data_IF_294289307938
#
_entry.id   IF_294289307938
#
_cell.length_a   1.000
_cell.length_b   1.000
_cell.length_c   1.000
_cell.angle_alpha   90.00
_cell.angle_beta   90.00
_cell.angle_gamma   90.00
#
_symmetry.space_group_name_H-M   'P 1'
#
loop_
_entity.id
_entity.type
_entity.pdbx_description
1 polymer ?
#
# COMPACT_ATOMS: atom_id res chain seq x y z
N UNK A 1 -6.93 -64.66 15.06
CA UNK A 1 -7.72 -63.26 14.35
C UNK A 1 -7.51 -62.19 14.92
N UNK A 2 -7.40 -60.81 14.16
CA UNK A 2 -6.91 -59.64 14.40
C UNK A 2 -5.63 -59.48 15.52
N UNK A 3 -4.31 -59.33 15.35
CA UNK A 3 -3.92 -58.27 14.11
C UNK A 3 -3.78 -56.87 14.34
N UNK A 4 -2.75 -56.98 14.76
CA UNK A 4 -2.19 -54.98 15.22
C UNK A 4 -2.49 -53.97 14.85
N UNK A 5 -1.42 -53.18 15.03
CA UNK A 5 -1.69 -51.39 14.61
C UNK A 5 -2.55 -50.43 15.54
N UNK A 6 -2.17 -49.39 15.89
CA UNK A 6 -1.08 -48.57 15.56
C UNK A 6 -0.95 -47.19 17.01
N UNK A 7 0.39 -46.84 17.44
CA UNK A 7 0.57 -45.82 18.30
C UNK A 7 0.04 -44.77 17.56
N UNK A 8 -0.63 -43.62 17.96
CA UNK A 8 -0.47 -42.20 17.53
C UNK A 8 -0.63 -41.33 18.37
N UNK A 9 0.87 -41.05 18.54
CA UNK A 9 1.52 -40.23 19.32
C UNK A 9 0.72 -38.46 19.25
N UNK A 10 0.29 -37.70 20.39
CA UNK A 10 0.15 -36.69 20.07
C UNK A 10 1.52 -35.43 19.71
N UNK A 11 1.37 -34.64 18.29
CA UNK A 11 2.66 -33.52 18.66
C UNK A 11 1.42 -32.77 17.77
N UNK A 12 0.79 -31.70 18.73
CA UNK A 12 0.60 -30.45 17.83
C UNK A 12 1.92 -29.95 17.89
N UNK A 13 1.95 -29.70 16.32
CA UNK A 13 3.29 -28.83 15.95
C UNK A 13 2.38 -27.92 14.69
N UNK A 14 1.75 -26.95 14.91
CA UNK A 14 1.35 -26.46 13.69
C UNK A 14 2.96 -26.31 12.61
N UNK A 15 1.86 -25.79 11.30
CA UNK A 15 2.46 -25.27 10.22
C UNK A 15 3.41 -23.93 10.36
N UNK A 16 4.72 -24.44 10.30
CA UNK A 16 5.65 -23.17 10.48
C UNK A 16 5.59 -22.97 8.63
N UNK A 17 5.01 -22.18 7.95
CA UNK A 17 4.57 -21.90 6.68
C UNK A 17 5.92 -20.54 7.23
N UNK A 18 6.90 -21.32 6.66
CA UNK A 18 8.01 -19.65 6.45
C UNK A 18 7.55 -19.24 5.10
N UNK A 19 7.44 -17.70 5.49
CA UNK A 19 6.92 -16.97 4.23
C UNK A 19 8.27 -16.29 4.00
N UNK A 20 9.51 -16.85 3.10
CA UNK A 20 10.53 -15.74 2.96
C UNK A 20 9.84 -14.80 1.68
N UNK A 21 9.62 -13.53 1.96
CA UNK A 21 8.90 -12.52 1.17
C UNK A 21 10.10 -11.47 1.18
N UNK A 22 11.04 -11.62 0.25
CA UNK A 22 12.26 -10.91 -0.20
C UNK A 22 12.01 -9.44 0.03
N UNK A 23 12.66 -8.69 0.17
CA UNK A 23 13.30 -6.70 0.64
C UNK A 23 12.72 -6.34 -0.88
N UNK A 24 11.87 -5.31 -0.40
CA UNK A 24 11.81 -3.88 -0.55
C UNK A 24 10.80 -2.90 0.04
N UNK A 25 10.92 -1.91 0.68
CA UNK A 25 9.79 -1.22 1.82
C UNK A 25 8.50 -0.92 1.45
N UNK A 26 8.04 -2.11 1.26
CA UNK A 26 6.65 -1.96 0.94
C UNK A 26 5.94 -1.83 2.68
N UNK A 27 5.29 -0.45 2.81
CA UNK A 27 4.82 -0.50 3.90
C UNK A 27 3.54 -1.00 4.17
N UNK A 28 3.54 -1.96 5.26
CA UNK A 28 2.49 -2.97 5.03
C UNK A 28 1.33 -2.04 5.62
N UNK A 29 -0.20 -2.56 5.08
CA UNK A 29 -1.77 -3.30 5.14
C UNK A 29 -1.56 -4.82 5.23
N UNK A 30 -2.32 -4.82 6.03
CA UNK A 30 -2.59 -6.08 6.40
C UNK A 30 -3.74 -6.79 5.75
N UNK A 31 -3.48 -7.66 4.49
CA UNK A 31 -4.86 -8.74 3.70
C UNK A 31 -5.49 -8.74 5.11
N UNK A 32 -6.49 -8.15 5.08
CA UNK A 32 -7.42 -8.16 6.26
C UNK A 32 -8.62 -9.40 4.50
N UNK A 33 -8.78 -10.50 4.96
CA UNK A 33 -9.70 -11.26 4.05
C UNK A 33 -11.08 -10.71 3.71
N UNK A 34 -11.37 -10.21 2.77
CA UNK A 34 -12.21 -9.71 1.97
C UNK A 34 -12.26 -8.84 0.81
N UNK A 35 -12.26 -9.11 -0.29
CA UNK A 35 -12.28 -8.22 -1.76
C UNK A 35 -10.76 -7.46 -1.52
N UNK A 36 -10.68 -7.99 -3.63
CA UNK A 36 -9.60 -8.50 -3.86
C UNK A 36 -8.96 -6.83 -4.05
N UNK A 37 -8.36 -5.76 -3.02
CA UNK A 37 -7.74 -4.45 -3.55
C UNK A 37 -6.94 -4.65 -3.44
N UNK A 38 -5.65 -4.16 -4.79
CA UNK A 38 -4.55 -4.21 -5.16
C UNK A 38 -3.70 -2.83 -4.49
N UNK A 39 -2.62 -3.05 -3.48
CA UNK A 39 -2.21 -1.59 -2.91
C UNK A 39 -1.02 -1.35 -3.65
N UNK A 40 -0.88 -0.04 -4.67
CA UNK A 40 0.33 0.26 -4.90
C UNK A 40 0.82 1.43 -4.40
N UNK A 41 2.14 1.60 -5.06
CA UNK A 41 2.94 2.73 -4.69
C UNK A 41 3.40 3.05 -5.98
N UNK A 42 3.26 4.57 -6.56
CA UNK A 42 3.93 5.62 -7.24
C UNK A 42 4.64 6.94 -6.95
N UNK A 43 5.70 7.06 -7.44
CA UNK A 43 6.45 8.23 -7.03
C UNK A 43 6.57 9.06 -7.93
N UNK A 44 6.50 10.05 -7.96
CA UNK A 44 6.36 11.38 -8.71
C UNK A 44 6.39 12.62 -8.34
N UNK A 45 6.61 13.62 -9.63
CA UNK A 45 6.44 15.08 -8.93
C UNK A 45 4.95 15.36 -9.29
N UNK A 46 4.44 16.10 -8.29
CA UNK A 46 2.78 16.65 -8.65
C UNK A 46 2.83 17.84 -9.25
N UNK A 47 2.13 17.56 -10.48
CA UNK A 47 2.17 18.56 -11.70
C UNK A 47 0.78 19.29 -11.33
N UNK A 48 -0.52 18.37 -10.86
CA UNK A 48 -1.25 19.38 -10.41
C UNK A 48 -2.28 18.58 -9.19
N UNK A 49 -2.93 19.82 -8.04
CA UNK A 49 -3.37 18.92 -6.73
C UNK A 49 -4.46 19.78 -6.69
N UNK A 50 -5.95 18.92 -6.76
CA UNK A 50 -6.91 19.52 -6.04
C UNK A 50 -7.03 18.51 -5.08
N UNK A 51 -6.98 19.13 -3.68
CA UNK A 51 -7.00 18.99 -2.04
C UNK A 51 -8.41 18.10 -1.98
N UNK A 52 -8.65 17.01 -1.36
CA UNK A 52 -9.79 16.27 -1.64
C UNK A 52 -10.87 15.53 -2.51
N UNK A 53 -10.26 15.88 -3.97
CA UNK A 53 -10.24 15.60 -5.20
C UNK A 53 -9.65 14.75 -6.02
N UNK A 54 -8.24 15.35 -6.43
CA UNK A 54 -7.47 14.92 -7.72
C UNK A 54 -6.26 15.10 -7.66
N UNK A 55 -5.39 14.48 -7.66
CA UNK A 55 -3.78 14.84 -7.84
C UNK A 55 -3.22 14.06 -8.99
N UNK A 56 -2.55 15.20 -9.77
CA UNK A 56 -1.75 14.61 -10.94
C UNK A 56 -0.77 14.22 -10.85
N UNK A 57 0.37 13.52 -10.70
CA UNK A 57 1.59 12.98 -10.91
C UNK A 57 2.55 12.58 -11.78
N UNK A 58 3.56 13.34 -12.42
CA UNK A 58 4.66 12.70 -13.15
C UNK A 58 5.43 12.05 -12.82
N UNK A 59 5.02 10.67 -13.08
CA UNK A 59 5.63 9.35 -12.56
C UNK A 59 7.40 9.37 -13.41
N UNK A 60 7.68 10.58 -14.51
CA UNK A 60 8.77 10.48 -15.43
C UNK A 60 8.44 9.50 -16.77
N UNK A 61 7.48 8.81 -16.64
CA UNK A 61 7.82 7.52 -17.06
C UNK A 61 7.33 8.09 -18.66
N UNK A 62 6.46 8.78 -18.81
CA UNK A 62 5.65 9.78 -20.09
C UNK A 62 4.50 10.23 -19.94
N UNK A 63 3.43 9.70 -19.48
CA UNK A 63 2.58 10.46 -18.93
C UNK A 63 1.94 10.75 -17.97
N UNK A 64 1.53 11.65 -17.36
CA UNK A 64 1.16 12.00 -15.74
C UNK A 64 0.04 11.31 -15.13
N UNK A 65 0.21 10.77 -14.32
CA UNK A 65 -0.57 9.89 -13.87
C UNK A 65 -1.81 10.00 -12.96
N UNK A 66 -2.94 10.59 -13.60
CA UNK A 66 -4.24 10.77 -12.61
C UNK A 66 -4.84 9.40 -11.07
N UNK A 67 -4.97 10.62 -10.12
CA UNK A 67 -5.29 9.55 -8.78
C UNK A 67 -6.35 10.46 -8.32
N UNK A 68 -7.31 10.13 -7.28
CA UNK A 68 -8.46 10.09 -6.66
C UNK A 68 -8.15 10.06 -5.25
N UNK A 69 -8.41 11.15 -4.57
CA UNK A 69 -8.30 10.97 -3.09
C UNK A 69 -9.39 10.17 -2.39
N UNK A 70 -8.93 9.06 -1.84
CA UNK A 70 -10.10 8.37 -0.87
C UNK A 70 -10.62 9.54 0.39
N UNK A 71 -11.58 9.19 0.94
CA UNK A 71 -11.89 9.91 1.94
C UNK A 71 -11.07 9.78 3.34
N UNK A 72 -10.22 8.83 3.35
CA UNK A 72 -9.48 8.58 4.35
C UNK A 72 -8.10 8.91 4.45
N UNK A 73 -7.12 9.76 3.56
CA UNK A 73 -6.22 10.58 3.54
C UNK A 73 -4.75 10.32 4.76
N UNK A 74 -4.08 9.19 4.49
CA UNK A 74 -2.92 9.29 5.41
C UNK A 74 -1.95 10.25 4.98
N UNK A 75 -1.33 11.48 5.63
CA UNK A 75 -0.15 12.44 4.67
C UNK A 75 1.08 12.00 6.19
N UNK A 76 2.07 11.89 5.26
CA UNK A 76 3.14 11.67 5.67
C UNK A 76 4.16 12.36 5.24
N UNK A 77 4.94 13.30 6.19
CA UNK A 77 5.97 14.24 6.05
C UNK A 77 7.02 13.68 5.34
N UNK A 78 8.33 14.33 4.63
CA UNK A 78 9.82 14.06 4.26
C UNK A 78 10.10 13.24 6.03
N UNK A 79 10.02 13.40 6.87
CA UNK A 79 10.62 12.94 8.27
C UNK A 79 9.92 11.73 8.68
N UNK A 80 8.65 10.93 7.86
CA UNK A 80 8.05 9.76 8.23
C UNK A 80 7.36 10.33 9.75
N UNK A 81 6.91 11.17 9.79
CA UNK A 81 5.77 11.55 10.15
C UNK A 81 4.31 11.93 10.03
N UNK A 82 3.41 11.42 10.57
CA UNK A 82 2.03 12.09 9.97
C UNK A 82 1.71 13.58 10.00
N UNK A 83 1.31 13.70 9.15
CA UNK A 83 1.19 15.56 9.18
C UNK A 83 -0.26 15.30 8.74
N UNK A 84 -0.72 16.43 9.76
CA UNK A 84 -2.26 16.89 9.13
C UNK A 84 -2.40 18.14 8.40
N UNK A 85 -2.75 18.01 7.11
CA UNK A 85 -2.81 18.58 5.87
C UNK A 85 -1.34 19.00 5.42
N UNK A 86 -0.75 18.21 4.61
CA UNK A 86 0.44 18.38 4.24
C UNK A 86 0.42 19.33 3.47
N UNK A 87 0.89 20.52 3.20
CA UNK A 87 1.18 21.48 2.36
C UNK A 87 1.55 20.81 1.13
N UNK A 88 0.61 19.67 -0.31
CA UNK A 88 1.26 19.68 -1.12
C UNK A 88 1.21 21.00 -1.89
N UNK A 89 1.85 20.80 -2.50
CA UNK A 89 2.38 22.10 -3.41
C UNK A 89 2.48 21.29 -4.88
N UNK A 90 2.64 22.13 -5.88
CA UNK A 90 2.46 21.71 -7.54
C UNK A 90 4.31 21.94 -7.73
N UNK A 91 5.23 20.98 -8.40
CA UNK A 91 6.27 20.44 -8.22
C UNK A 91 7.08 20.02 -6.95
N UNK A 92 6.29 19.51 -6.05
CA UNK A 92 6.94 18.32 -4.86
C UNK A 92 6.89 17.60 -5.54
N UNK A 93 7.91 16.51 -5.07
CA UNK A 93 7.89 14.87 -5.11
C UNK A 93 7.54 14.37 -4.14
N UNK A 94 6.67 13.65 -4.11
CA UNK A 94 5.78 12.79 -3.73
C UNK A 94 5.93 10.73 -3.75
N UNK A 95 5.70 10.39 -2.99
CA UNK A 95 5.38 8.56 -3.18
C UNK A 95 3.45 8.64 -2.55
N UNK A 96 3.45 8.39 -3.74
CA UNK A 96 1.53 8.16 -3.05
C UNK A 96 1.63 6.75 -3.33
N UNK A 97 0.70 6.17 -2.17
CA UNK A 97 0.23 4.92 -2.27
C UNK A 97 -1.07 5.24 -2.22
N UNK A 98 -1.92 3.97 -3.15
CA UNK A 98 -2.98 4.08 -4.13
C UNK A 98 -3.65 2.98 -4.32
N UNK A 99 -5.04 2.67 -3.97
CA UNK A 99 -5.63 1.29 -3.70
C UNK A 99 -6.10 1.54 -5.88
N UNK A 100 -6.20 0.23 -6.25
CA UNK A 100 -7.21 0.12 -7.76
C UNK A 100 -8.66 -0.42 -7.00
N UNK A 101 -9.56 0.31 -7.46
CA UNK A 101 -11.03 0.00 -6.45
C UNK A 101 -12.08 -0.50 -8.39
N UNK A 102 -11.91 -0.99 -8.94
CA UNK A 102 -13.15 -0.38 -9.62
C UNK A 102 -12.63 -0.18 -10.81
N UNK A 103 -11.73 -0.11 -11.06
CA UNK A 103 -10.48 0.36 -11.90
C UNK A 103 -10.33 2.10 -11.52
N UNK A 104 -10.16 2.60 -10.35
CA UNK A 104 -9.91 3.89 -9.99
C UNK A 104 -9.12 3.69 -9.00
N UNK A 105 -7.60 4.55 -9.41
CA UNK A 105 -7.28 4.80 -8.53
C UNK A 105 -7.09 5.89 -7.01
N UNK A 106 -7.18 5.27 -6.25
CA UNK A 106 -8.05 5.98 -4.65
C UNK A 106 -6.48 5.86 -3.90
N UNK A 107 -6.31 7.05 -3.72
CA UNK A 107 -5.04 7.19 -2.84
C UNK A 107 -5.53 7.10 -1.45
N UNK A 108 -5.01 6.40 -0.35
CA UNK A 108 -5.02 6.03 1.43
C UNK A 108 -3.76 6.65 2.07
N UNK A 109 -2.45 6.77 1.24
CA UNK A 109 -1.45 7.54 2.06
C UNK A 109 -0.62 8.24 1.21
N UNK A 110 0.07 9.53 1.37
CA UNK A 110 0.52 10.29 0.82
C UNK A 110 2.14 10.48 1.61
N UNK A 111 3.34 10.15 0.72
CA UNK A 111 4.17 10.25 1.89
C UNK A 111 5.40 11.33 0.67
N UNK A 112 6.11 12.72 1.39
CA UNK A 112 6.64 13.42 1.20
C UNK A 112 7.94 12.79 1.08
N UNK A 113 9.00 12.77 -0.33
CA UNK A 113 9.89 12.77 -0.50
C UNK A 113 11.20 13.97 -0.32
N UNK A 114 11.95 14.18 0.14
CA UNK A 114 12.62 15.28 0.39
C UNK A 114 13.65 15.44 -1.45
#
# INVERSE_FOLDING_TARGET
MIKTILLMACVSASLAIVAYAQNSSTSTVPPSAGVGATSMESTGTITEYTPDSSLVLDTGSGEPVHFVFGRNVSYVGADGQTVQAPGLRKNLRVRVHYLVVGGDKVIDKVTQTE
#
